data_IF_639350977760
#
_entry.id   IF_639350977760
#
_cell.length_a   1.000
_cell.length_b   1.000
_cell.length_c   1.000
_cell.angle_alpha   90.00
_cell.angle_beta   90.00
_cell.angle_gamma   90.00
#
_symmetry.space_group_name_H-M   'P 1'
#
loop_
_entity.id
_entity.type
_entity.pdbx_description
1 polymer ?
#
# COMPACT_ATOMS: atom_id res chain seq x y z
N UNK A 1 26.94 -0.65 48.56
CA UNK A 1 26.26 -0.19 49.73
C UNK A 1 25.04 -0.22 49.38
N UNK A 2 24.17 -0.95 49.34
CA UNK A 2 22.74 -1.33 49.60
C UNK A 2 22.21 0.16 50.45
N UNK A 3 20.94 0.12 50.37
CA UNK A 3 19.58 -0.53 50.58
C UNK A 3 18.44 0.14 49.69
N UNK A 4 17.30 -1.18 49.48
CA UNK A 4 16.49 -1.38 49.68
C UNK A 4 15.36 -1.11 50.25
N UNK A 5 13.60 -1.17 49.89
CA UNK A 5 12.70 -0.99 50.35
C UNK A 5 11.73 -1.23 49.20
N UNK A 6 10.98 -2.52 48.76
CA UNK A 6 9.71 -3.32 48.98
C UNK A 6 9.05 -2.34 49.93
N UNK A 7 7.53 -3.04 49.08
CA UNK A 7 5.97 -3.20 50.15
C UNK A 7 5.05 -3.36 49.04
N UNK A 8 4.60 -4.37 48.55
CA UNK A 8 3.57 -5.04 49.22
C UNK A 8 2.21 -4.35 49.45
N UNK A 9 1.56 -5.24 48.84
CA UNK A 9 0.43 -6.01 49.37
C UNK A 9 -1.09 -5.25 49.72
N UNK A 10 -2.02 -5.56 49.45
CA UNK A 10 -3.47 -6.28 49.86
C UNK A 10 -4.42 -6.14 48.79
N UNK A 11 -5.36 -7.02 48.08
CA UNK A 11 -5.76 -8.15 48.52
C UNK A 11 -7.35 -8.16 49.54
N UNK A 12 -8.18 -8.39 48.99
CA UNK A 12 -9.12 -9.36 49.70
C UNK A 12 -10.66 -7.98 50.20
N UNK A 13 -11.92 -8.55 49.79
CA UNK A 13 -12.37 -9.16 50.45
C UNK A 13 -13.92 -9.47 49.31
N UNK A 14 -14.73 -10.52 49.05
CA UNK A 14 -15.85 -11.13 49.11
C UNK A 14 -16.28 -11.48 50.75
N UNK A 15 -17.67 -10.91 51.35
CA UNK A 15 -18.20 -11.91 51.58
C UNK A 15 -19.86 -11.45 51.31
N UNK A 16 -20.84 -12.78 50.53
CA UNK A 16 -21.50 -13.99 51.46
C UNK A 16 -22.26 -13.87 51.88
N UNK A 17 -23.46 -14.54 51.72
CA UNK A 17 -24.32 -15.27 52.40
C UNK A 17 -25.65 -14.49 53.32
N UNK A 18 -26.46 -15.22 53.21
CA UNK A 18 -27.75 -15.26 53.64
C UNK A 18 -28.99 -14.87 53.09
N UNK A 19 -29.73 -15.88 52.82
CA UNK A 19 -30.98 -16.88 53.41
C UNK A 19 -31.83 -16.59 54.01
N UNK A 20 -32.82 -17.10 53.66
CA UNK A 20 -34.31 -17.58 54.63
C UNK A 20 -35.69 -17.09 53.87
N UNK A 21 -36.25 -17.79 53.70
CA UNK A 21 -37.38 -18.62 53.68
C UNK A 21 -38.45 -17.50 54.69
N UNK A 22 -39.90 -17.24 53.82
CA UNK A 22 -40.51 -18.08 54.42
C UNK A 22 -42.12 -17.80 53.46
N UNK A 23 -42.73 -19.49 53.29
CA UNK A 23 -44.06 -19.00 52.16
C UNK A 23 -44.96 -19.29 54.26
N UNK A 24 -46.45 -19.35 54.48
CA UNK A 24 -47.15 -19.19 53.23
C UNK A 24 -48.65 -18.47 53.44
N UNK A 25 -49.07 -18.31 53.05
CA UNK A 25 -50.99 -18.26 53.15
C UNK A 25 -51.79 -18.31 52.26
N UNK A 26 -52.61 -19.20 51.95
CA UNK A 26 -53.62 -19.73 51.41
C UNK A 26 -54.74 -18.42 51.64
N UNK A 27 -55.15 -17.73 50.27
CA UNK A 27 -56.20 -17.49 50.55
C UNK A 27 -57.37 -17.70 48.87
N UNK A 28 -58.02 -18.41 49.65
CA UNK A 28 -59.19 -18.96 48.53
C UNK A 28 -60.30 -17.97 47.82
N UNK A 29 -60.29 -17.50 47.04
CA UNK A 29 -61.45 -16.98 46.67
C UNK A 29 -62.06 -17.91 44.81
N UNK A 30 -63.43 -18.42 45.27
CA UNK A 30 -63.50 -19.48 44.35
C UNK A 30 -63.97 -17.91 43.27
N UNK A 31 -64.15 -18.38 41.66
CA UNK A 31 -65.52 -18.33 40.92
C UNK A 31 -65.54 -17.45 39.80
N UNK A 32 -65.02 -17.18 38.65
CA UNK A 32 -66.09 -16.80 37.34
C UNK A 32 -65.37 -17.20 36.26
N UNK A 33 -65.79 -18.30 35.67
CA UNK A 33 -66.30 -18.68 35.13
C UNK A 33 -66.55 -18.26 33.52
N UNK A 34 -65.72 -18.27 32.58
CA UNK A 34 -65.94 -18.23 30.97
C UNK A 34 -66.09 -17.06 30.44
N UNK A 35 -64.90 -17.06 29.49
CA UNK A 35 -65.40 -16.70 27.79
C UNK A 35 -63.77 -16.69 27.32
N UNK A 36 -63.86 -17.98 26.75
CA UNK A 36 -62.77 -18.34 25.86
C UNK A 36 -63.55 -17.85 24.23
N UNK A 37 -63.14 -16.64 24.01
CA UNK A 37 -62.87 -15.96 22.69
C UNK A 37 -62.16 -16.44 21.95
N UNK A 38 -62.63 -17.40 21.01
CA UNK A 38 -61.78 -17.94 19.95
C UNK A 38 -61.67 -16.95 18.96
N UNK A 39 -60.29 -16.36 19.10
CA UNK A 39 -60.06 -15.87 18.16
C UNK A 39 -59.49 -16.63 16.99
N UNK A 40 -60.15 -16.43 15.98
CA UNK A 40 -60.19 -16.99 14.34
C UNK A 40 -58.97 -16.40 14.14
N UNK A 41 -58.03 -17.30 14.08
CA UNK A 41 -56.39 -17.14 12.97
C UNK A 41 -57.00 -17.29 11.61
N UNK A 42 -57.27 -16.20 11.55
CA UNK A 42 -56.92 -15.51 9.59
C UNK A 42 -55.82 -15.56 9.50
N UNK A 43 -55.22 -16.55 9.10
CA UNK A 43 -53.87 -16.72 8.28
C UNK A 43 -54.33 -15.59 7.06
N UNK A 44 -53.43 -14.72 7.13
CA UNK A 44 -53.82 -13.71 6.21
C UNK A 44 -52.63 -14.60 5.41
N UNK A 45 -52.85 -14.90 3.71
CA UNK A 45 -52.07 -15.51 3.12
C UNK A 45 -51.30 -14.44 2.01
N UNK A 46 -51.98 -13.25 2.40
CA UNK A 46 -50.94 -11.95 1.73
C UNK A 46 -49.73 -11.09 2.63
N UNK A 47 -49.39 -11.40 3.78
CA UNK A 47 -48.52 -11.56 4.56
C UNK A 47 -46.80 -12.13 4.27
N UNK A 48 -46.92 -13.42 3.52
CA UNK A 48 -46.39 -14.44 3.20
C UNK A 48 -45.58 -13.89 1.41
N UNK A 49 -46.49 -13.47 1.04
CA UNK A 49 -46.00 -12.69 -0.56
C UNK A 49 -45.39 -11.77 -0.12
N UNK A 50 -45.65 -10.57 0.68
CA UNK A 50 -44.73 -9.22 1.44
C UNK A 50 -43.38 -9.98 1.71
N UNK A 51 -43.46 -10.67 2.69
CA UNK A 51 -42.27 -11.49 3.57
C UNK A 51 -41.56 -11.52 1.94
N UNK A 52 -41.78 -12.71 1.32
CA UNK A 52 -41.09 -13.20 0.22
C UNK A 52 -40.13 -12.12 -0.79
N UNK A 53 -40.93 -10.77 -0.60
CA UNK A 53 -40.90 -9.78 -1.88
C UNK A 53 -39.51 -8.74 -1.34
N UNK A 54 -40.12 -8.53 0.18
CA UNK A 54 -38.62 -7.95 1.12
C UNK A 54 -37.79 -8.64 1.23
N UNK A 55 -37.31 -10.13 1.25
CA UNK A 55 -36.51 -11.15 1.57
C UNK A 55 -36.29 -10.86 -0.32
N UNK A 56 -36.71 -11.02 -1.30
CA UNK A 56 -35.93 -10.54 -2.38
C UNK A 56 -34.87 -9.85 -2.96
N UNK A 57 -35.56 -8.50 -2.45
CA UNK A 57 -35.39 -7.62 -2.64
C UNK A 57 -33.86 -7.48 -1.59
N UNK A 58 -34.13 -7.86 -0.56
CA UNK A 58 -32.81 -8.01 0.57
C UNK A 58 -31.64 -8.32 -0.09
N UNK A 59 -31.69 -10.20 -0.83
CA UNK A 59 -30.99 -10.69 -1.64
C UNK A 59 -30.27 -10.06 -2.84
N UNK A 60 -31.03 -9.37 -3.80
CA UNK A 60 -30.60 -8.38 -4.57
C UNK A 60 -30.09 -7.19 -4.73
N UNK A 61 -30.33 -6.51 -3.32
CA UNK A 61 -29.53 -5.22 -3.35
C UNK A 61 -28.63 -5.90 -2.42
N UNK A 62 -28.05 -6.86 -2.01
CA UNK A 62 -27.06 -7.27 -1.74
C UNK A 62 -26.03 -8.03 -2.44
N UNK A 63 -26.53 -8.80 -3.36
CA UNK A 63 -25.70 -9.21 -4.35
C UNK A 63 -25.29 -8.29 -5.14
N UNK A 64 -26.37 -6.77 -5.77
CA UNK A 64 -25.46 -5.54 -6.61
C UNK A 64 -24.58 -4.75 -5.90
N UNK A 65 -24.75 -4.75 -4.36
CA UNK A 65 -23.22 -4.44 -3.82
C UNK A 65 -22.40 -5.27 -3.70
N UNK A 66 -22.19 -6.39 -3.37
CA UNK A 66 -21.36 -7.09 -3.61
C UNK A 66 -20.38 -7.44 -5.00
N UNK A 67 -21.59 -7.21 -5.83
CA UNK A 67 -21.20 -7.33 -7.35
C UNK A 67 -20.56 -5.85 -7.75
N UNK A 68 -20.98 -4.97 -7.26
CA UNK A 68 -20.55 -3.25 -7.74
C UNK A 68 -18.77 -3.04 -6.95
N UNK A 69 -18.94 -3.99 -5.63
CA UNK A 69 -17.54 -3.64 -4.26
C UNK A 69 -16.62 -4.74 -5.38
N UNK A 70 -17.02 -6.12 -6.26
CA UNK A 70 -16.06 -7.14 -6.59
C UNK A 70 -15.72 -5.94 -7.70
N UNK A 71 -16.58 -6.04 -8.67
CA UNK A 71 -16.17 -4.66 -9.47
C UNK A 71 -15.30 -3.75 -9.47
N UNK A 72 -15.55 -2.76 -8.45
CA UNK A 72 -14.96 -1.66 -8.41
C UNK A 72 -13.50 -2.01 -7.64
N UNK A 73 -13.19 -2.82 -6.44
CA UNK A 73 -11.96 -3.52 -6.09
C UNK A 73 -10.81 -4.49 -6.78
N UNK A 74 -11.67 -5.42 -7.31
CA UNK A 74 -11.13 -6.88 -7.90
C UNK A 74 -10.54 -5.94 -9.24
N UNK A 75 -11.62 -5.24 -9.97
CA UNK A 75 -10.75 -4.76 -11.34
C UNK A 75 -9.47 -4.25 -11.39
N UNK A 76 -8.74 -3.19 -10.35
CA UNK A 76 -7.48 -2.73 -10.90
C UNK A 76 -6.43 -3.96 -10.31
N UNK A 77 -6.88 -5.07 -9.77
CA UNK A 77 -5.74 -6.14 -9.42
C UNK A 77 -5.41 -6.54 -10.38
N UNK A 78 -6.50 -6.83 -11.16
CA UNK A 78 -5.64 -7.71 -12.28
C UNK A 78 -5.10 -6.69 -14.00
N UNK A 79 -5.30 -5.58 -13.99
CA UNK A 79 -3.84 -4.42 -13.93
C UNK A 79 -2.31 -4.83 -13.85
N UNK A 80 -2.39 -5.80 -12.49
CA UNK A 80 -1.08 -5.59 -12.11
C UNK A 80 -1.06 -7.04 -12.36
N UNK A 81 -0.50 -7.20 -13.69
CA UNK A 81 0.01 -8.63 -13.64
C UNK A 81 1.77 -8.16 -13.73
N UNK A 82 1.33 -9.44 -13.76
CA UNK A 82 3.25 -9.77 -12.58
C UNK A 82 4.28 -9.45 -13.94
N UNK A 83 4.25 -9.63 -15.33
CA UNK A 83 4.71 -8.75 -16.11
C UNK A 83 4.89 -7.55 -16.37
N UNK A 84 3.41 -6.71 -15.98
CA UNK A 84 3.49 -5.35 -16.44
C UNK A 84 4.39 -4.96 -14.36
N UNK A 85 4.27 -5.61 -13.45
CA UNK A 85 5.29 -5.13 -12.05
C UNK A 85 7.21 -5.60 -12.68
N UNK A 86 7.05 -6.51 -13.65
CA UNK A 86 8.63 -6.76 -13.63
C UNK A 86 9.00 -5.78 -15.14
N UNK A 87 8.18 -5.36 -15.66
CA UNK A 87 8.07 -4.17 -16.40
C UNK A 87 8.96 -2.43 -15.82
N UNK A 88 8.47 -2.49 -14.89
CA UNK A 88 8.52 -1.28 -14.32
C UNK A 88 9.56 -1.29 -13.69
N UNK A 89 10.22 -2.40 -13.31
CA UNK A 89 11.29 -2.78 -12.17
C UNK A 89 12.34 -2.73 -13.37
N UNK A 90 12.28 -3.00 -14.39
CA UNK A 90 13.26 -3.13 -15.69
C UNK A 90 13.56 -1.99 -16.13
N UNK A 91 12.36 -0.77 -16.12
CA UNK A 91 12.60 0.21 -16.85
C UNK A 91 13.39 1.29 -15.73
N UNK A 92 12.59 0.63 -14.59
CA UNK A 92 13.75 2.02 -13.36
C UNK A 92 15.06 1.84 -12.87
N UNK A 93 15.44 0.34 -13.63
CA UNK A 93 16.49 -0.24 -12.79
C UNK A 93 17.74 0.28 -14.33
N UNK A 94 17.19 -0.06 -15.86
CA UNK A 94 17.30 0.61 -17.25
C UNK A 94 17.92 2.42 -17.01
N UNK A 95 16.77 3.35 -16.66
CA UNK A 95 16.99 4.90 -16.16
C UNK A 95 17.68 5.01 -15.29
N UNK A 96 17.78 4.67 -14.19
CA UNK A 96 19.17 4.53 -13.01
C UNK A 96 20.20 4.33 -13.65
N UNK A 97 20.70 3.06 -14.24
CA UNK A 97 21.98 3.24 -14.74
C UNK A 97 22.41 4.01 -15.77
N UNK A 98 21.18 4.14 -16.60
CA UNK A 98 21.21 4.92 -17.68
C UNK A 98 21.52 6.89 -17.09
N UNK A 99 20.97 7.08 -15.62
CA UNK A 99 21.09 8.54 -15.22
C UNK A 99 22.03 9.03 -14.42
N UNK A 100 23.12 7.51 -13.79
CA UNK A 100 24.17 7.19 -13.12
C UNK A 100 25.08 7.00 -13.67
N UNK A 101 24.98 6.63 -14.91
CA UNK A 101 26.27 5.95 -15.53
C UNK A 101 26.90 7.22 -17.31
N UNK A 102 28.26 7.62 -17.19
CA UNK A 102 28.71 8.82 -17.98
C UNK A 102 29.96 8.18 -18.15
N UNK A 103 30.83 9.29 -19.25
CA UNK A 103 32.24 9.19 -19.24
C UNK A 103 31.89 10.49 -20.25
N UNK A 104 33.16 11.11 -20.06
CA UNK A 104 33.68 12.42 -20.60
C UNK A 104 33.39 12.80 -22.00
N UNK A 105 34.06 11.21 -22.15
CA UNK A 105 34.17 10.94 -23.94
C UNK A 105 32.83 10.72 -24.89
N UNK A 106 31.77 10.66 -23.87
CA UNK A 106 30.67 10.36 -24.34
C UNK A 106 29.01 10.90 -23.79
N UNK A 107 29.56 12.14 -23.11
CA UNK A 107 28.72 12.84 -22.16
C UNK A 107 27.07 12.95 -23.03
N UNK A 108 27.26 13.82 -24.01
CA UNK A 108 25.96 14.14 -25.21
C UNK A 108 24.98 13.02 -25.36
N UNK A 109 25.62 11.80 -25.30
CA UNK A 109 25.48 10.40 -25.94
C UNK A 109 24.59 9.75 -24.63
N UNK A 110 25.11 9.90 -23.70
CA UNK A 110 25.06 9.27 -22.30
C UNK A 110 23.63 9.96 -21.89
N UNK A 111 23.61 10.85 -21.84
CA UNK A 111 22.75 12.17 -21.45
C UNK A 111 21.25 12.49 -22.39
N UNK A 112 21.86 11.74 -23.57
CA UNK A 112 20.78 11.60 -24.54
C UNK A 112 19.96 10.59 -24.23
N UNK A 113 20.58 9.56 -23.96
CA UNK A 113 19.96 8.36 -23.53
C UNK A 113 19.35 7.95 -22.58
N UNK A 114 20.30 8.51 -21.11
CA UNK A 114 19.70 8.96 -19.96
C UNK A 114 18.00 9.83 -20.34
N UNK A 115 17.67 10.63 -20.71
CA UNK A 115 16.62 11.44 -21.22
C UNK A 115 15.68 10.88 -21.53
N UNK A 116 15.54 9.49 -22.25
CA UNK A 116 15.05 8.93 -22.95
C UNK A 116 14.33 8.21 -21.86
N UNK A 117 14.72 7.50 -20.72
CA UNK A 117 14.18 7.43 -20.08
C UNK A 117 13.23 8.09 -18.37
N UNK A 118 13.21 9.63 -19.15
CA UNK A 118 12.81 10.43 -18.03
C UNK A 118 11.52 11.15 -18.42
N UNK A 119 10.60 11.76 -17.80
CA UNK A 119 9.66 12.44 -18.24
C UNK A 119 9.08 13.57 -16.92
N UNK A 120 8.13 14.47 -17.23
CA UNK A 120 8.02 15.48 -16.44
C UNK A 120 8.82 16.34 -16.02
N UNK A 121 8.51 17.15 -14.86
CA UNK A 121 9.71 18.10 -13.93
C UNK A 121 11.04 17.57 -13.62
N UNK A 122 10.90 16.31 -13.51
CA UNK A 122 12.26 15.36 -13.62
C UNK A 122 13.19 15.36 -14.49
N UNK A 123 12.32 15.90 -15.65
CA UNK A 123 13.33 15.89 -17.25
C UNK A 123 13.97 16.70 -17.19
N UNK A 124 13.19 18.04 -16.88
CA UNK A 124 13.31 19.10 -17.15
C UNK A 124 14.83 19.98 -15.85
N UNK A 125 14.57 19.56 -14.82
CA UNK A 125 15.71 19.41 -13.93
C UNK A 125 16.44 18.29 -14.05
N UNK A 126 16.92 17.45 -14.33
CA UNK A 126 18.10 16.87 -15.12
C UNK A 126 18.65 17.39 -16.36
N UNK A 127 18.20 17.81 -17.19
CA UNK A 127 18.63 18.68 -18.07
C UNK A 127 19.38 20.03 -17.84
N UNK A 128 18.95 20.69 -17.08
CA UNK A 128 19.41 21.70 -15.94
C UNK A 128 20.96 21.42 -15.67
N UNK A 129 20.11 19.94 -14.47
CA UNK A 129 21.49 19.90 -13.59
C UNK A 129 22.59 19.00 -14.69
N UNK A 130 22.58 18.39 -15.52
CA UNK A 130 23.85 18.03 -16.31
C UNK A 130 24.33 18.76 -17.02
N UNK A 131 23.52 19.90 -17.77
CA UNK A 131 24.02 20.97 -18.58
C UNK A 131 25.05 21.89 -17.58
N UNK A 132 24.56 22.24 -16.72
CA UNK A 132 25.20 23.54 -15.37
C UNK A 132 26.09 23.08 -14.64
N UNK A 133 25.79 21.64 -14.08
CA UNK A 133 26.86 20.98 -13.14
C UNK A 133 27.78 19.95 -13.52
N UNK A 134 26.91 18.75 -14.63
CA UNK A 134 27.67 17.31 -14.38
C UNK A 134 28.77 17.55 -15.65
N UNK A 135 28.42 18.21 -16.98
CA UNK A 135 29.17 18.01 -17.75
C UNK A 135 30.23 18.78 -17.73
N UNK A 136 30.02 20.13 -16.82
CA UNK A 136 31.32 21.07 -17.11
C UNK A 136 32.46 20.21 -15.91
N UNK A 137 31.74 19.64 -15.08
CA UNK A 137 32.55 18.68 -13.92
C UNK A 137 33.70 17.85 -14.27
N UNK A 138 32.57 16.59 -15.10
CA UNK A 138 32.72 15.43 -15.50
C UNK A 138 34.45 16.09 -16.78
N UNK A 139 34.16 17.12 -17.72
CA UNK A 139 34.94 17.65 -18.75
C UNK A 139 36.63 17.98 -18.08
N UNK A 140 36.15 18.85 -16.86
CA UNK A 140 37.26 19.62 -16.27
C UNK A 140 38.35 18.50 -15.63
N UNK A 141 37.69 17.34 -15.08
CA UNK A 141 38.27 16.41 -13.82
C UNK A 141 38.28 15.22 -14.70
N UNK A 142 37.84 14.94 -16.03
CA UNK A 142 37.82 13.53 -16.53
C UNK A 142 37.05 12.57 -15.60
N UNK A 143 35.80 12.77 -15.18
CA UNK A 143 35.30 12.11 -14.36
C UNK A 143 34.33 10.97 -14.99
N UNK A 144 34.53 9.68 -14.91
CA UNK A 144 33.62 8.49 -15.49
C UNK A 144 32.73 8.09 -14.08
N UNK A 145 31.48 7.76 -14.55
CA UNK A 145 30.60 6.77 -13.51
C UNK A 145 30.17 6.12 -13.95
N UNK A 146 29.92 4.49 -13.49
CA UNK A 146 29.13 3.53 -13.88
C UNK A 146 28.40 3.41 -12.63
N UNK A 147 26.90 2.99 -13.07
CA UNK A 147 26.12 2.31 -12.22
C UNK A 147 25.82 0.90 -12.32
N UNK A 148 25.67 0.18 -11.11
CA UNK A 148 25.10 -1.08 -11.57
C UNK A 148 23.52 -1.39 -10.34
N UNK A 149 22.67 -1.94 -10.62
CA UNK A 149 21.93 -2.37 -9.84
C UNK A 149 21.63 -3.51 -9.57
N UNK A 150 21.54 -3.67 -8.08
CA UNK A 150 21.81 -4.92 -7.56
C UNK A 150 20.85 -5.45 -7.45
N UNK A 151 19.80 -4.87 -6.77
CA UNK A 151 18.18 -5.51 -6.56
C UNK A 151 17.37 -4.30 -6.77
N UNK A 152 16.03 -4.25 -7.24
CA UNK A 152 14.77 -3.79 -7.37
C UNK A 152 13.83 -4.39 -6.54
N UNK A 153 12.86 -3.72 -5.84
CA UNK A 153 11.56 -4.18 -5.64
C UNK A 153 10.23 -2.69 -5.77
N UNK A 154 9.32 -3.44 -6.16
CA UNK A 154 8.05 -2.50 -5.72
C UNK A 154 7.72 -2.66 -4.33
N UNK A 155 7.37 -1.15 -4.53
CA UNK A 155 6.83 -0.51 -3.06
C UNK A 155 5.37 0.48 -3.43
N UNK A 156 5.13 0.28 -4.44
CA UNK A 156 3.61 0.37 -5.22
C UNK A 156 3.40 0.70 -6.26
N UNK A 157 2.72 0.33 -6.95
CA UNK A 157 2.25 -0.04 -8.41
C UNK A 157 0.60 -0.04 -8.45
N UNK A 158 0.43 0.90 -9.61
CA UNK A 158 -1.00 1.29 -10.04
C UNK A 158 -0.83 1.16 -11.44
N UNK A 159 -1.88 0.94 -12.30
CA UNK A 159 -2.21 0.84 -13.84
C UNK A 159 -0.67 1.74 -14.69
N UNK A 160 -1.09 3.14 -14.41
CA UNK A 160 -0.61 4.23 -14.49
C UNK A 160 0.90 4.84 -13.98
N UNK A 161 0.81 4.32 -12.95
CA UNK A 161 2.09 4.31 -11.77
C UNK A 161 2.89 3.54 -10.95
N UNK A 162 4.56 3.49 -11.29
CA UNK A 162 4.93 2.67 -10.07
C UNK A 162 6.09 3.42 -9.93
N UNK A 163 6.12 3.05 -8.16
CA UNK A 163 7.53 3.14 -7.04
C UNK A 163 8.38 1.92 -6.90
N UNK A 164 9.55 2.11 -6.78
CA UNK A 164 10.78 1.27 -7.27
C UNK A 164 11.66 1.12 -6.20
N UNK A 165 11.98 0.74 -5.18
CA UNK A 165 13.08 1.05 -4.86
C UNK A 165 14.19 -0.16 -4.96
N UNK A 166 15.35 0.61 -5.71
CA UNK A 166 16.68 0.09 -6.08
C UNK A 166 17.59 -0.11 -5.32
N UNK A 167 18.76 -0.84 -5.29
CA UNK A 167 19.73 -0.99 -4.98
C UNK A 167 20.94 -0.74 -5.36
N UNK A 168 21.76 0.37 -5.34
CA UNK A 168 22.62 0.23 -6.41
C UNK A 168 24.23 0.35 -5.91
N UNK A 169 25.04 -0.04 -6.62
CA UNK A 169 26.51 0.04 -6.55
C UNK A 169 27.25 1.35 -7.75
N UNK A 170 27.55 2.19 -7.18
CA UNK A 170 28.65 3.16 -8.24
C UNK A 170 29.84 3.41 -8.37
N UNK A 171 30.73 2.93 -9.20
CA UNK A 171 32.01 3.30 -9.24
C UNK A 171 32.08 4.56 -9.73
N UNK A 172 32.85 5.34 -9.29
CA UNK A 172 33.32 6.43 -9.59
C UNK A 172 34.82 6.67 -9.66
N UNK A 173 35.80 7.37 -10.88
CA UNK A 173 36.57 7.84 -10.90
C UNK A 173 37.30 8.75 -11.92
N UNK A 174 38.15 9.78 -11.50
CA UNK A 174 38.48 11.03 -11.90
C UNK A 174 40.28 11.38 -12.39
N UNK A 175 40.58 12.13 -12.57
CA UNK A 175 41.63 12.79 -13.09
C UNK A 175 42.62 12.60 -11.83
N UNK A 176 41.70 12.91 -10.91
CA UNK A 176 42.48 13.32 -9.56
C UNK A 176 42.60 12.66 -8.31
N UNK A 177 41.38 11.00 -8.58
CA UNK A 177 41.37 10.07 -8.28
C UNK A 177 41.25 8.79 -9.35
N UNK A 178 42.35 8.27 -9.90
CA UNK A 178 42.22 7.33 -10.60
C UNK A 178 41.82 6.13 -10.64
N UNK A 179 42.13 5.73 -9.19
CA UNK A 179 41.43 4.21 -8.40
C UNK A 179 40.40 4.41 -8.57
N UNK A 180 39.04 3.54 -9.07
CA UNK A 180 37.70 3.77 -9.25
C UNK A 180 37.19 3.23 -7.26
N UNK A 181 36.60 4.46 -7.10
CA UNK A 181 35.63 4.62 -5.63
C UNK A 181 34.42 3.81 -5.52
N UNK A 182 33.78 3.13 -4.82
CA UNK A 182 32.92 2.26 -5.12
C UNK A 182 32.16 3.04 -3.74
N UNK A 183 30.54 3.05 -4.27
CA UNK A 183 29.55 3.66 -3.24
C UNK A 183 28.32 2.83 -3.23
N UNK A 184 27.76 2.40 -2.56
CA UNK A 184 26.18 1.61 -2.40
C UNK A 184 25.74 2.76 -1.75
N UNK A 185 24.31 2.52 -2.61
CA UNK A 185 23.13 3.27 -2.05
C UNK A 185 22.00 3.45 -2.95
N UNK A 186 20.88 3.55 -1.65
CA UNK A 186 19.42 2.80 -1.87
C UNK A 186 18.50 4.25 -2.95
N UNK A 187 17.75 3.94 -3.52
CA UNK A 187 17.16 5.20 -4.60
C UNK A 187 15.48 4.71 -4.67
N UNK A 188 14.43 5.82 -4.14
CA UNK A 188 12.85 5.43 -4.54
C UNK A 188 12.59 6.26 -5.92
N UNK A 189 12.35 5.36 -7.16
CA UNK A 189 12.46 6.01 -8.32
C UNK A 189 10.84 5.51 -8.83
N UNK A 190 10.49 6.92 -8.79
CA UNK A 190 8.61 7.29 -9.54
C UNK A 190 8.69 6.97 -10.93
N UNK A 191 7.80 6.16 -11.48
CA UNK A 191 7.68 6.13 -12.60
C UNK A 191 6.38 6.24 -12.98
N UNK A 192 6.70 6.92 -14.34
CA UNK A 192 4.55 7.48 -14.99
C UNK A 192 4.53 6.51 -16.15
N UNK A 193 3.73 5.88 -16.22
CA UNK A 193 3.58 5.05 -17.92
C UNK A 193 2.72 6.36 -18.92
N UNK A 194 3.85 6.74 -19.85
CA UNK A 194 3.51 7.62 -20.91
C UNK A 194 3.89 6.94 -22.41
N UNK A 195 2.74 6.97 -23.34
CA UNK A 195 2.47 6.04 -24.57
C UNK A 195 2.70 5.01 -24.04
N UNK A 196 2.24 3.84 -23.09
CA UNK A 196 2.44 2.43 -22.93
C UNK A 196 3.96 2.27 -22.67
N UNK A 197 4.78 3.51 -22.01
CA UNK A 197 6.16 2.90 -21.77
C UNK A 197 6.63 3.53 -20.35
N UNK A 198 7.51 2.64 -19.40
CA UNK A 198 7.41 3.73 -17.97
C UNK A 198 8.66 4.09 -18.20
N UNK A 199 8.52 5.41 -17.56
CA UNK A 199 9.23 6.89 -17.51
C UNK A 199 9.71 7.20 -16.10
N UNK A 200 10.88 7.64 -16.02
CA UNK A 200 11.18 8.01 -14.82
C UNK A 200 10.17 9.46 -14.29
N UNK A 201 9.69 9.92 -13.29
CA UNK A 201 9.21 11.01 -13.02
C UNK A 201 9.72 11.60 -12.00
N UNK A 202 10.36 10.84 -11.07
CA UNK A 202 10.95 11.18 -9.74
C UNK A 202 12.23 10.35 -9.40
N UNK A 203 13.15 11.04 -8.47
CA UNK A 203 14.45 10.13 -8.57
C UNK A 203 15.05 10.72 -6.96
N UNK A 204 14.63 9.97 -5.61
CA UNK A 204 14.86 10.74 -4.83
C UNK A 204 15.52 9.39 -3.58
N UNK A 205 16.74 10.19 -3.30
CA UNK A 205 17.65 8.99 -2.29
C UNK A 205 16.59 8.60 -1.65
N UNK A 206 16.32 7.19 -0.65
CA UNK A 206 15.67 6.05 0.16
C UNK A 206 16.63 5.91 1.17
#
# INVERSE_FOLDING_TARGET
>A
MSPKKSTTVEATEEPDVIEKSDEPRAGRFRGLTERVRKRSSGKSKWSGKLGAAVLTLVVVTSLSVLGGLYWFSYRPDRAVDAAAAKSAIAAASDGTIAILSYSPDTLDRDFSTARSHLTGDFLSYYDQFTQQIVAPAAKQKAVKTTAVVLRGALTEFHPDSATVLLFINQSTQSRDRPEPSTTSSSVLVTLTKADGKWLISQFNPA
#
